data_IF_511034786136
#
_entry.id   IF_511034786136
#
_cell.length_a   1.000
_cell.length_b   1.000
_cell.length_c   1.000
_cell.angle_alpha   90.00
_cell.angle_beta   90.00
_cell.angle_gamma   90.00
#
_symmetry.space_group_name_H-M   'P 1'
#
loop_
_entity.id
_entity.type
_entity.pdbx_description
1 polymer ?
#
# COMPACT_ATOMS: atom_id res chain seq x y z
N UNK A 1 7.87 -4.20 23.53
CA UNK A 1 7.39 -4.01 22.32
C UNK A 1 8.40 -3.88 21.36
N UNK A 2 8.55 -4.38 20.32
CA UNK A 2 9.36 -4.44 19.23
C UNK A 2 9.60 -3.25 18.44
N UNK A 3 10.58 -2.59 18.23
CA UNK A 3 11.35 -1.38 17.29
C UNK A 3 10.24 -1.39 16.42
N UNK A 4 10.53 0.40 16.16
CA UNK A 4 10.31 0.17 14.20
C UNK A 4 10.97 -0.10 13.34
N UNK A 5 12.00 -1.01 13.45
CA UNK A 5 12.90 -1.17 12.21
C UNK A 5 12.92 -2.63 12.73
N UNK A 6 12.51 -3.07 13.30
CA UNK A 6 12.15 -4.91 13.99
C UNK A 6 10.59 -4.83 13.27
N UNK A 7 9.73 -4.43 13.23
CA UNK A 7 8.16 -3.94 12.50
C UNK A 7 8.55 -4.08 11.41
N UNK A 8 8.99 -3.20 10.36
CA UNK A 8 10.15 -3.04 9.20
C UNK A 8 9.76 -4.65 8.43
N UNK A 9 11.13 -4.84 9.20
CA UNK A 9 11.82 -6.23 8.82
C UNK A 9 10.65 -7.19 8.59
N UNK A 10 10.25 -6.87 10.01
CA UNK A 10 8.99 -8.50 10.01
C UNK A 10 7.88 -7.90 8.96
N UNK A 11 7.77 -6.61 8.41
CA UNK A 11 6.22 -6.95 7.30
C UNK A 11 7.37 -7.34 6.26
N UNK A 12 8.24 -6.55 5.86
CA UNK A 12 8.71 -7.57 4.43
C UNK A 12 9.58 -8.82 4.46
N UNK A 13 8.96 -9.09 5.03
CA UNK A 13 9.30 -10.54 5.48
C UNK A 13 8.14 -11.64 5.39
N UNK A 14 7.11 -11.04 5.68
CA UNK A 14 5.90 -11.71 5.40
C UNK A 14 5.14 -11.43 3.92
N UNK A 15 5.85 -10.64 3.20
CA UNK A 15 5.82 -10.78 1.66
C UNK A 15 6.68 -11.89 1.03
N UNK A 16 6.41 -12.96 1.39
CA UNK A 16 7.04 -13.98 0.53
C UNK A 16 6.33 -14.58 -0.67
N UNK A 17 7.19 -14.90 -1.78
CA UNK A 17 6.48 -15.80 -3.23
C UNK A 17 6.01 -16.93 -2.64
N UNK A 18 4.53 -17.45 -3.01
CA UNK A 18 4.06 -18.92 -2.41
C UNK A 18 3.65 -18.93 -1.14
N UNK A 19 3.36 -18.01 -0.68
CA UNK A 19 2.94 -17.63 1.06
C UNK A 19 2.60 -16.39 1.33
N UNK A 20 1.04 -16.19 0.45
CA UNK A 20 0.55 -14.96 0.89
C UNK A 20 0.19 -14.53 1.96
N UNK A 21 0.57 -13.58 2.32
CA UNK A 21 -0.23 -12.90 3.73
C UNK A 21 -1.00 -11.78 3.45
N UNK A 22 -2.37 -12.11 4.65
CA UNK A 22 -3.71 -11.66 4.60
C UNK A 22 -3.40 -10.15 5.94
N UNK A 23 -3.38 -9.11 5.01
CA UNK A 23 -3.24 -7.94 5.81
C UNK A 23 -4.77 -7.21 5.33
N UNK A 24 -5.55 -7.61 7.01
CA UNK A 24 -6.58 -6.86 6.80
C UNK A 24 -6.74 -5.15 7.50
N UNK A 25 -7.53 -4.86 6.27
CA UNK A 25 -7.66 -3.36 6.39
C UNK A 25 -8.33 -3.11 7.55
N UNK A 26 -7.63 -1.85 8.35
CA UNK A 26 -8.56 -1.09 9.71
C UNK A 26 -8.41 0.83 9.30
N UNK A 27 -9.49 0.78 10.11
CA UNK A 27 -9.35 3.01 10.36
C UNK A 27 -9.27 3.14 11.99
N UNK A 28 -9.63 2.54 12.81
CA UNK A 28 -9.26 2.97 14.09
C UNK A 28 -8.86 1.80 15.18
N UNK A 29 -8.72 2.41 16.40
CA UNK A 29 -8.16 1.58 17.27
C UNK A 29 -9.16 0.14 17.76
N UNK A 30 -9.89 0.76 17.48
CA UNK A 30 -10.98 -0.66 17.65
C UNK A 30 -11.08 -1.74 16.73
N UNK A 31 -11.11 -1.27 15.51
CA UNK A 31 -10.81 -2.37 14.33
C UNK A 31 -9.47 -3.11 14.26
N UNK A 32 -8.42 -2.29 14.65
CA UNK A 32 -6.94 -3.32 15.14
C UNK A 32 -7.18 -3.63 16.07
N UNK A 33 -7.58 -3.83 17.43
CA UNK A 33 -7.27 -4.47 18.41
C UNK A 33 -8.01 -5.95 18.39
N UNK A 34 -9.29 -5.54 16.82
CA UNK A 34 -10.20 -6.64 16.63
C UNK A 34 -9.29 -7.94 16.00
N UNK A 35 -9.05 -6.92 14.52
CA UNK A 35 -7.62 -7.99 14.20
C UNK A 35 -6.69 -8.73 14.45
N UNK A 36 -6.06 -8.00 15.76
CA UNK A 36 -4.87 -8.79 16.00
C UNK A 36 -5.69 -9.63 16.88
N UNK A 37 -6.72 -9.43 17.99
CA UNK A 37 -7.63 -11.02 18.56
C UNK A 37 -8.08 -11.95 17.54
N UNK A 38 -7.68 -11.06 16.36
CA UNK A 38 -8.59 -12.92 15.33
C UNK A 38 -7.00 -13.63 14.90
N UNK A 39 -6.16 -12.78 15.44
CA UNK A 39 -4.45 -13.42 15.20
C UNK A 39 -4.10 -12.85 13.89
N UNK A 40 -4.46 -12.01 13.72
CA UNK A 40 -3.60 -10.87 12.54
C UNK A 40 -1.95 -10.23 13.12
N UNK A 41 -1.11 -10.99 12.31
CA UNK A 41 0.58 -10.20 12.68
C UNK A 41 0.81 -8.82 11.70
N UNK A 42 0.43 -8.43 10.90
CA UNK A 42 0.74 -7.18 10.52
C UNK A 42 -1.25 -6.71 9.95
N UNK A 43 -1.18 -5.43 9.74
CA UNK A 43 -2.59 -4.57 9.45
C UNK A 43 -2.18 -3.60 7.85
N UNK A 44 -2.73 -3.08 7.10
CA UNK A 44 -3.07 -2.16 6.94
C UNK A 44 -4.13 -0.85 7.24
N UNK A 45 -3.87 0.26 7.21
CA UNK A 45 -4.65 1.78 7.18
C UNK A 45 -5.31 1.41 6.38
N UNK A 46 -6.26 1.83 5.55
CA UNK A 46 -7.29 2.45 4.73
C UNK A 46 -7.81 3.61 4.55
N UNK A 47 -7.35 4.30 3.86
CA UNK A 47 -7.54 5.83 3.49
C UNK A 47 -9.10 6.17 3.44
N UNK A 48 -9.73 5.40 2.58
CA UNK A 48 -11.40 5.30 2.89
C UNK A 48 -12.01 5.02 4.02
N UNK A 49 -12.06 4.04 4.49
CA UNK A 49 -12.26 3.80 5.47
C UNK A 49 -11.84 4.51 6.96
N UNK A 50 -10.72 5.61 7.25
CA UNK A 50 -10.64 6.18 7.84
C UNK A 50 -11.36 7.68 7.91
N UNK A 51 -12.03 7.85 6.25
CA UNK A 51 -12.20 9.39 6.27
C UNK A 51 -13.92 9.04 6.37
N UNK A 52 -14.31 8.19 5.93
CA UNK A 52 -15.74 7.66 6.23
C UNK A 52 -16.09 7.44 7.86
N UNK A 53 -14.94 7.31 8.89
CA UNK A 53 -15.25 7.50 10.27
C UNK A 53 -15.14 8.04 10.93
N UNK A 54 -15.07 9.28 10.19
CA UNK A 54 -14.62 11.00 10.55
C UNK A 54 -15.61 11.62 9.52
N UNK A 55 -16.80 11.26 8.37
CA UNK A 55 -17.76 11.81 7.79
C UNK A 55 -16.67 12.74 6.42
N UNK A 56 -15.47 12.31 6.66
CA UNK A 56 -15.08 12.93 5.36
C UNK A 56 -14.82 12.11 4.00
N UNK A 57 -14.83 13.05 2.87
CA UNK A 57 -14.52 12.02 1.80
C UNK A 57 -13.87 11.52 1.35
N UNK A 58 -13.36 10.21 0.71
CA UNK A 58 -12.57 9.92 0.09
C UNK A 58 -11.71 10.97 -0.75
N UNK A 59 -10.55 10.33 -1.41
CA UNK A 59 -9.63 10.79 -2.25
C UNK A 59 -8.60 12.21 -1.64
N UNK A 60 -8.20 12.19 -0.41
CA UNK A 60 -7.45 13.05 0.26
C UNK A 60 -8.48 14.13 0.54
N UNK A 61 -9.71 14.16 1.06
CA UNK A 61 -10.43 14.56 1.58
C UNK A 61 -10.12 15.09 3.28
N UNK A 62 -8.90 14.16 4.00
CA UNK A 62 -8.51 14.65 5.23
C UNK A 62 -7.17 15.20 4.62
N UNK A 63 -6.60 15.72 5.84
CA UNK A 63 -5.25 16.19 5.60
C UNK A 63 -4.27 15.05 5.84
N UNK A 64 -2.69 15.31 5.62
CA UNK A 64 -1.52 14.18 5.83
C UNK A 64 -1.80 13.80 7.64
N UNK A 65 -2.06 15.40 8.24
CA UNK A 65 -1.77 15.69 9.66
C UNK A 65 -2.97 14.94 10.38
N UNK A 66 -4.73 14.32 9.68
CA UNK A 66 -5.59 14.40 10.50
C UNK A 66 -5.51 12.73 10.02
N UNK A 67 -4.82 11.99 9.36
CA UNK A 67 -4.34 10.63 8.87
C UNK A 67 -2.81 10.06 9.55
N UNK A 68 -1.89 10.91 9.98
CA UNK A 68 -1.10 11.33 11.17
C UNK A 68 -1.57 10.57 12.59
N UNK A 69 -2.78 11.43 12.72
CA UNK A 69 -3.18 11.73 13.92
C UNK A 69 -4.49 10.19 14.44
N UNK A 70 -4.43 9.81 13.14
CA UNK A 70 -5.22 8.41 12.91
C UNK A 70 -4.50 6.90 13.76
N UNK A 71 -3.27 7.29 12.51
CA UNK A 71 -2.42 6.34 12.79
C UNK A 71 -1.50 6.31 14.21
N UNK A 72 -1.24 6.98 14.90
CA UNK A 72 -1.02 7.41 16.30
C UNK A 72 -1.86 6.92 17.16
N UNK A 73 -3.28 6.87 17.14
CA UNK A 73 -3.64 5.84 17.44
C UNK A 73 -4.07 4.84 17.63
N UNK A 74 -4.22 4.22 16.58
CA UNK A 74 -4.00 2.62 15.89
C UNK A 74 -2.45 1.98 16.41
N UNK A 75 -1.56 2.66 16.23
CA UNK A 75 -0.49 2.31 16.60
C UNK A 75 -0.25 2.00 17.75
N UNK A 76 -0.66 3.26 18.78
CA UNK A 76 -0.87 3.16 20.13
C UNK A 76 -2.02 1.77 21.42
N UNK A 77 -2.46 1.24 19.89
CA UNK A 77 -3.16 0.52 20.37
C UNK A 77 -2.62 -1.37 20.67
N UNK A 78 -2.11 -1.24 19.40
CA UNK A 78 -1.46 -3.18 18.43
C UNK A 78 0.19 -2.99 18.72
N UNK A 79 0.58 -3.79 19.11
CA UNK A 79 2.17 -3.66 18.50
C UNK A 79 2.51 -5.16 17.78
N UNK A 80 1.44 -4.54 16.23
CA UNK A 80 2.36 -5.40 15.19
C UNK A 80 2.90 -4.10 14.31
N UNK A 81 3.69 -4.58 13.19
CA UNK A 81 3.57 -3.29 11.69
C UNK A 81 2.18 -3.02 11.51
N UNK A 82 2.01 -1.79 11.21
CA UNK A 82 0.81 -1.01 10.01
C UNK A 82 1.59 -0.80 8.60
N UNK A 83 0.87 -1.08 7.90
CA UNK A 83 0.76 -0.72 6.50
C UNK A 83 0.19 0.71 6.55
N UNK A 84 0.29 1.69 5.52
CA UNK A 84 -0.22 2.63 5.44
C UNK A 84 -0.82 3.01 4.46
N UNK A 85 -2.31 3.34 3.47
CA UNK A 85 -2.75 4.09 2.41
C UNK A 85 -2.68 5.27 2.74
N UNK A 86 -1.32 6.25 1.62
CA UNK A 86 -1.37 7.28 1.79
C UNK A 86 -1.99 8.05 0.55
N UNK A 87 -2.45 7.30 -0.41
CA UNK A 87 -3.21 7.83 -1.46
C UNK A 87 -2.01 8.44 -2.25
N UNK A 88 -2.29 9.67 -3.09
CA UNK A 88 -1.06 10.07 -4.09
C UNK A 88 -0.01 10.66 -2.87
N UNK A 89 0.05 10.92 -1.91
CA UNK A 89 0.82 11.14 -0.75
C UNK A 89 0.70 12.89 -0.38
N UNK A 90 -0.78 13.47 -0.62
CA UNK A 90 -1.81 14.18 0.33
C UNK A 90 -0.49 15.54 -0.44
N UNK A 91 0.23 15.85 -1.73
CA UNK A 91 0.49 16.53 -2.42
C UNK A 91 2.17 17.39 -1.19
N UNK A 92 2.53 16.25 -0.30
CA UNK A 92 3.18 16.73 0.64
C UNK A 92 4.94 16.12 -0.33
N UNK A 93 6.04 17.04 0.77
CA UNK A 93 7.64 16.17 0.09
C UNK A 93 7.36 14.58 0.89
N UNK A 94 8.23 14.13 -0.08
CA UNK A 94 8.62 12.28 0.47
C UNK A 94 9.32 12.48 1.87
N UNK A 95 10.18 13.69 2.05
CA UNK A 95 10.52 13.07 3.67
C UNK A 95 9.66 13.40 4.70
N UNK A 96 8.95 14.58 4.47
CA UNK A 96 7.99 14.74 5.23
C UNK A 96 6.94 13.30 5.54
N UNK A 97 6.60 13.00 4.26
CA UNK A 97 5.81 11.69 3.94
C UNK A 97 6.45 10.36 5.08
N UNK A 98 7.47 10.12 4.75
CA UNK A 98 8.60 9.01 5.44
C UNK A 98 8.59 9.22 7.12
N UNK A 99 8.88 10.85 7.76
CA UNK A 99 9.19 10.85 8.52
C UNK A 99 8.00 10.80 9.76
N UNK A 100 6.87 11.47 8.97
CA UNK A 100 5.27 11.44 9.86
C UNK A 100 5.04 10.32 9.94
N UNK A 101 4.99 8.83 8.84
CA UNK A 101 4.75 8.03 9.07
C UNK A 101 5.20 6.87 9.85
N UNK A 102 6.67 7.34 10.41
CA UNK A 102 7.23 6.52 11.42
C UNK A 102 7.42 7.08 12.52
N UNK A 103 7.23 8.48 12.67
CA UNK A 103 6.87 9.47 13.90
C UNK A 103 5.23 8.48 14.16
N UNK A 104 4.27 8.54 13.39
CA UNK A 104 3.05 7.78 13.87
C UNK A 104 2.85 6.30 14.05
N UNK A 105 4.27 5.70 14.04
CA UNK A 105 4.16 4.31 14.32
C UNK A 105 4.19 3.34 13.24
N UNK A 106 4.14 3.76 11.87
CA UNK A 106 3.86 2.99 10.89
C UNK A 106 4.94 2.72 9.97
N UNK A 107 4.99 1.21 9.72
CA UNK A 107 6.57 1.19 8.91
C UNK A 107 6.23 0.89 7.30
N UNK A 108 4.93 1.04 6.94
CA UNK A 108 4.93 0.52 5.57
C UNK A 108 3.91 1.71 4.57
N UNK A 109 3.70 1.68 4.01
CA UNK A 109 2.75 2.48 3.07
C UNK A 109 2.67 2.29 1.99
N UNK A 110 1.49 2.61 1.05
CA UNK A 110 0.69 2.30 -0.33
C UNK A 110 0.21 3.78 -1.18
N UNK A 111 1.01 3.77 -2.00
CA UNK A 111 1.13 4.91 -2.56
C UNK A 111 1.00 4.98 -4.18
N UNK A 112 -0.39 5.67 -4.51
CA UNK A 112 -0.95 5.43 -5.95
C UNK A 112 -0.03 6.52 -6.80
N UNK A 113 -0.45 6.29 -8.09
CA UNK A 113 -0.24 7.27 -9.13
C UNK A 113 -1.38 8.17 -9.65
N UNK A 114 -2.32 7.93 -9.10
CA UNK A 114 -3.92 8.97 -9.30
C UNK A 114 -3.27 10.40 -8.09
N UNK A 115 -3.44 11.29 -9.29
CA UNK A 115 -3.19 12.65 -8.52
C UNK A 115 -4.40 13.95 -8.15
N UNK A 116 -5.18 12.99 -6.93
CA UNK A 116 -6.70 14.24 -6.58
C UNK A 116 -6.69 15.33 -6.87
N UNK A 117 -5.46 16.13 -6.49
CA UNK A 117 -5.49 17.47 -6.58
C UNK A 117 -5.48 17.84 -7.62
N UNK A 118 -5.04 17.58 -9.04
CA UNK A 118 -4.98 17.30 -10.20
C UNK A 118 -6.41 16.85 -10.98
N UNK A 119 -7.28 17.04 -10.76
CA UNK A 119 -8.42 16.56 -10.97
C UNK A 119 -8.34 14.52 -11.43
N UNK A 120 -7.56 14.15 -10.64
CA UNK A 120 -7.74 12.56 -10.32
C UNK A 120 -6.90 12.30 -11.62
N UNK A 121 -6.08 12.82 -12.70
CA UNK A 121 -5.15 12.49 -13.42
C UNK A 121 -4.50 11.20 -13.08
N UNK A 122 -3.97 9.85 -13.58
CA UNK A 122 -2.84 9.21 -13.24
C UNK A 122 -1.33 9.96 -14.03
N UNK A 123 -0.32 10.03 -13.21
CA UNK A 123 1.16 10.37 -13.31
C UNK A 123 1.53 9.24 -14.63
N UNK A 124 2.61 10.24 -14.86
CA UNK A 124 3.36 9.14 -15.74
C UNK A 124 4.19 8.11 -15.19
N UNK A 125 4.32 7.20 -16.15
CA UNK A 125 4.79 6.06 -15.65
C UNK A 125 6.28 6.32 -14.72
N UNK A 126 7.13 6.96 -15.31
CA UNK A 126 8.41 7.18 -15.03
C UNK A 126 7.95 8.53 -13.34
N UNK A 127 7.08 9.96 -13.68
CA UNK A 127 6.12 10.40 -12.72
C UNK A 127 6.18 9.51 -11.32
N UNK A 128 5.70 8.56 -11.90
CA UNK A 128 5.24 7.89 -10.61
C UNK A 128 6.83 7.00 -9.78
N UNK A 129 7.49 6.39 -10.79
CA UNK A 129 8.51 5.69 -10.36
C UNK A 129 9.30 6.96 -9.93
N UNK A 130 9.50 7.79 -10.22
CA UNK A 130 10.73 9.06 -9.33
C UNK A 130 10.15 9.42 -8.17
N UNK A 131 8.59 9.70 -8.05
CA UNK A 131 8.06 9.93 -6.54
C UNK A 131 8.24 8.47 -5.66
N UNK A 132 8.40 7.31 -6.39
CA UNK A 132 8.91 6.26 -5.46
C UNK A 132 10.26 6.22 -4.80
N UNK A 133 11.14 5.97 -6.16
CA UNK A 133 12.67 6.52 -5.54
C UNK A 133 12.82 7.40 -4.10
N UNK A 134 12.02 8.71 -4.46
CA UNK A 134 12.24 9.88 -3.86
C UNK A 134 11.53 9.04 -2.04
N UNK A 135 10.73 8.64 -2.31
CA UNK A 135 9.74 7.84 -0.54
C UNK A 135 11.37 6.58 -0.15
N UNK A 136 11.80 5.91 -0.82
CA UNK A 136 13.01 5.36 -0.98
C UNK A 136 13.98 5.99 -0.39
N UNK A 137 14.76 6.87 -1.01
CA UNK A 137 15.57 7.67 -0.58
C UNK A 137 15.27 8.27 0.70
N UNK A 138 14.24 8.63 0.96
CA UNK A 138 13.92 9.13 2.27
C UNK A 138 14.05 8.38 3.49
N UNK A 139 13.18 6.79 3.08
CA UNK A 139 13.23 5.74 4.15
C UNK A 139 14.89 5.75 4.19
N UNK A 140 15.74 5.47 3.30
CA UNK A 140 17.28 4.97 3.41
C UNK A 140 17.69 6.01 4.55
N UNK A 141 17.17 7.09 4.38
CA UNK A 141 18.40 8.31 5.33
C UNK A 141 18.11 8.06 6.82
N UNK A 142 16.95 7.06 7.19
CA UNK A 142 16.42 6.64 8.33
C UNK A 142 17.23 5.50 8.96
N UNK A 143 16.82 5.09 10.10
CA UNK A 143 17.24 3.58 10.11
C UNK A 143 15.80 3.01 10.32
N UNK A 144 14.98 2.79 9.82
CA UNK A 144 13.83 2.28 9.31
C UNK A 144 13.31 2.08 8.07
N UNK A 145 13.28 0.82 7.53
CA UNK A 145 13.26 0.19 6.03
C UNK A 145 11.63 0.55 5.95
N UNK A 146 11.06 1.69 5.59
CA UNK A 146 9.75 1.66 5.11
C UNK A 146 9.62 1.30 4.03
N UNK A 147 8.53 -0.36 4.32
CA UNK A 147 8.14 -1.05 2.94
C UNK A 147 7.16 0.13 1.89
N UNK A 148 7.38 0.25 0.68
CA UNK A 148 6.69 0.76 -0.29
C UNK A 148 6.00 -0.23 -1.08
N UNK A 149 4.59 -0.75 -0.95
CA UNK A 149 3.85 -0.86 -2.17
C UNK A 149 3.31 0.25 -2.97
N UNK A 150 4.00 -0.30 -4.27
CA UNK A 150 3.97 0.93 -5.28
C UNK A 150 2.57 0.40 -6.33
N UNK A 151 1.55 1.36 -5.75
CA UNK A 151 0.03 1.19 -6.75
C UNK A 151 0.04 1.68 -7.72
N UNK A 152 -0.90 1.07 -8.84
CA UNK A 152 -1.68 1.43 -10.27
C UNK A 152 -2.98 1.53 -10.18
N UNK A 153 -3.71 2.90 -10.62
CA UNK A 153 -4.68 2.87 -10.78
C UNK A 153 -5.58 2.57 -12.13
N UNK A 154 -4.73 1.51 -13.14
CA UNK A 154 -5.10 1.64 -14.54
C UNK A 154 -6.50 0.73 -14.71
N UNK A 155 -6.51 0.08 -13.49
CA UNK A 155 -7.49 -1.39 -13.83
C UNK A 155 -8.56 -0.31 -12.95
N UNK A 156 -8.87 0.08 -12.06
CA UNK A 156 -10.13 0.38 -11.28
C UNK A 156 -10.21 2.07 -12.05
N UNK A 157 -9.66 2.88 -12.46
CA UNK A 157 -10.14 4.04 -13.80
C UNK A 157 -10.18 3.81 -14.62
N UNK A 158 -10.36 2.26 -14.72
CA UNK A 158 -10.21 1.54 -16.77
C UNK A 158 -9.64 2.50 -17.44
N UNK A 159 -8.23 3.09 -17.36
CA UNK A 159 -7.62 3.84 -18.24
C UNK A 159 -7.23 3.26 -19.62
N UNK A 160 -7.50 3.56 -20.43
CA UNK A 160 -7.20 3.84 -21.79
C UNK A 160 -8.00 2.28 -22.45
N UNK A 161 -6.89 1.50 -23.46
CA UNK A 161 -7.67 0.61 -23.88
C UNK A 161 -7.43 -1.07 -22.88
N UNK A 162 -8.73 -1.37 -22.74
CA UNK A 162 -8.55 -2.88 -21.92
C UNK A 162 -7.58 -4.24 -22.26
N UNK A 163 -7.85 -3.91 -23.86
CA UNK A 163 -6.91 -5.29 -24.58
C UNK A 163 -5.28 -5.22 -24.13
N UNK A 164 -4.79 -3.89 -23.56
CA UNK A 164 -3.26 -3.58 -23.22
C UNK A 164 -2.66 -3.26 -21.77
N UNK A 165 -4.26 -3.09 -21.10
CA UNK A 165 -4.18 -2.36 -19.95
C UNK A 165 -3.01 -3.55 -18.84
N UNK A 166 -2.70 -4.64 -18.91
CA UNK A 166 -2.22 -5.36 -17.99
C UNK A 166 -0.86 -5.21 -18.99
N UNK A 167 -0.69 -5.29 -19.93
CA UNK A 167 0.82 -4.67 -20.68
C UNK A 167 1.52 -3.62 -19.58
N UNK A 168 0.75 -2.77 -19.70
CA UNK A 168 0.63 -1.17 -19.29
C UNK A 168 1.18 -1.04 -17.87
N UNK A 169 -0.06 -1.63 -17.34
CA UNK A 169 0.66 -1.89 -16.03
C UNK A 169 2.12 -2.77 -15.52
N UNK A 170 2.45 -3.31 -16.12
CA UNK A 170 3.43 -4.28 -16.21
C UNK A 170 4.77 -3.31 -16.42
N UNK A 171 4.25 -2.72 -16.84
CA UNK A 171 5.89 -2.01 -17.73
C UNK A 171 5.54 -0.92 -16.83
N UNK A 172 4.28 -0.05 -16.12
CA UNK A 172 4.52 0.99 -15.33
C UNK A 172 5.13 0.27 -13.77
N UNK A 173 4.78 -0.54 -13.25
CA UNK A 173 5.07 -1.81 -11.95
C UNK A 173 6.93 -1.73 -12.03
N UNK A 174 7.58 -2.24 -13.34
CA UNK A 174 8.74 -2.11 -13.08
C UNK A 174 9.49 -1.37 -13.02
N UNK A 175 9.17 -0.38 -13.80
CA UNK A 175 9.44 0.86 -12.92
C UNK A 175 9.69 1.49 -11.81
N UNK A 176 8.89 1.41 -11.21
CA UNK A 176 8.75 1.50 -9.16
C UNK A 176 9.56 0.55 -8.81
N UNK A 177 9.21 -0.65 -9.39
CA UNK A 177 10.50 -1.48 -8.37
C UNK A 177 11.93 -1.34 -8.78
N UNK A 178 11.65 -0.94 -9.93
CA UNK A 178 13.70 -0.73 -10.19
C UNK A 178 13.57 0.73 -9.34
N UNK A 179 13.02 2.00 -8.95
CA UNK A 179 12.97 3.02 -8.32
C UNK A 179 12.90 2.62 -6.55
N UNK A 180 12.83 1.20 -5.84
CA UNK A 180 12.95 0.67 -5.27
C UNK A 180 11.80 0.50 -4.41
N UNK A 181 10.83 0.01 -4.73
CA UNK A 181 9.27 -0.40 -4.13
C UNK A 181 9.93 -1.82 -3.63
N UNK A 182 8.83 -2.33 -2.56
CA UNK A 182 9.59 -3.74 -2.21
C UNK A 182 8.10 -4.32 -2.56
N UNK A 183 6.88 -4.00 -2.56
CA UNK A 183 5.60 -4.87 -3.51
C UNK A 183 5.11 -3.56 -4.51
N UNK A 184 4.19 -4.16 -5.33
CA UNK A 184 3.52 -3.94 -6.23
C UNK A 184 2.15 -3.82 -5.99
N UNK A 185 1.04 -3.15 -6.39
CA UNK A 185 -0.34 -3.18 -6.41
C UNK A 185 -0.87 -2.62 -7.75
N UNK A 186 -1.35 -3.64 -8.60
CA UNK A 186 -1.98 -3.78 -9.50
C UNK A 186 -3.44 -3.49 -9.42
N UNK A 187 -3.87 -2.54 -8.57
CA UNK A 187 -5.00 -2.46 -7.97
C UNK A 187 -6.82 -2.38 -8.80
N UNK A 188 -7.36 -3.64 -8.26
CA UNK A 188 -8.84 -4.25 -9.11
C UNK A 188 -8.60 -5.53 -8.47
N UNK A 189 -10.04 -5.95 -9.57
CA UNK A 189 -9.98 -7.36 -9.31
C UNK A 189 -9.65 -7.74 -10.89
N UNK A 190 -8.82 -9.30 -10.47
CA UNK A 190 -8.15 -9.51 -11.88
C UNK A 190 -8.41 -10.75 -11.67
N UNK A 191 -8.62 -12.17 -12.97
CA UNK A 191 -9.14 -13.27 -13.41
C UNK A 191 -7.45 -13.77 -12.88
N UNK A 192 -7.82 -15.30 -12.99
CA UNK A 192 -6.20 -16.11 -12.93
C UNK A 192 -5.38 -15.78 -13.76
N UNK A 193 -5.53 -15.83 -14.86
CA UNK A 193 -4.83 -15.14 -16.27
C UNK A 193 -4.12 -13.86 -15.74
N UNK A 194 -4.43 -13.17 -15.92
CA UNK A 194 -3.94 -11.63 -15.29
C UNK A 194 -2.79 -12.16 -14.11
N UNK A 195 -3.54 -12.67 -13.28
CA UNK A 195 -2.67 -12.88 -11.70
C UNK A 195 -1.39 -13.57 -12.18
N UNK A 196 -1.45 -14.07 -12.81
CA UNK A 196 -0.47 -15.18 -13.07
C UNK A 196 0.63 -14.39 -14.12
N UNK A 197 -0.13 -14.05 -15.00
CA UNK A 197 1.08 -13.11 -15.88
C UNK A 197 1.40 -11.92 -15.09
N UNK A 198 0.82 -11.08 -14.54
CA UNK A 198 1.41 -10.11 -13.21
C UNK A 198 2.13 -10.50 -12.37
N UNK A 199 2.17 -12.05 -11.91
CA UNK A 199 3.25 -12.27 -10.92
C UNK A 199 4.56 -13.35 -11.93
N UNK A 200 4.40 -13.24 -12.64
CA UNK A 200 5.13 -14.03 -13.57
C UNK A 200 6.20 -12.94 -14.15
N UNK A 201 5.73 -12.32 -14.67
CA UNK A 201 6.21 -10.78 -15.02
C UNK A 201 7.06 -9.70 -14.39
N UNK A 202 6.38 -8.96 -13.16
CA UNK A 202 6.74 -8.18 -12.10
C UNK A 202 8.15 -8.92 -11.68
N UNK A 203 8.86 -8.41 -10.82
CA UNK A 203 10.33 -8.62 -10.27
C UNK A 203 9.56 -8.56 -8.48
N UNK A 204 8.89 -8.32 -8.09
CA UNK A 204 8.75 -8.03 -6.55
C UNK A 204 7.17 -8.79 -6.58
N UNK A 205 6.52 -9.14 -5.08
CA UNK A 205 5.40 -9.65 -5.04
C UNK A 205 4.57 -8.71 -5.25
N UNK A 206 3.14 -9.17 -5.48
CA UNK A 206 2.32 -8.08 -5.79
C UNK A 206 1.13 -8.38 -4.86
N UNK A 207 0.74 -7.37 -4.35
CA UNK A 207 -0.93 -7.05 -3.91
C UNK A 207 -2.08 -7.39 -4.41
N UNK A 208 -3.01 -8.16 -4.27
CA UNK A 208 -4.15 -8.90 -4.83
C UNK A 208 -5.02 -8.32 -3.30
N UNK A 209 -6.69 -8.27 -4.77
CA UNK A 209 -7.61 -7.66 -3.74
C UNK A 209 -8.36 -9.04 -3.46
N UNK A 210 -8.35 -9.71 -2.59
CA UNK A 210 -9.10 -11.04 -2.41
C UNK A 210 -10.82 -10.46 -1.94
N UNK A 211 -11.34 -11.65 -3.24
CA UNK A 211 -13.05 -11.16 -2.94
C UNK A 211 -13.10 -12.28 -1.84
N UNK A 212 -14.25 -11.64 -0.81
CA UNK A 212 -14.38 -11.89 0.15
C UNK A 212 -15.94 -13.15 0.72
N UNK A 213 -16.45 -13.00 -0.96
CA UNK A 213 -17.48 -14.17 -1.63
C UNK A 213 -16.67 -15.38 -1.75
N UNK A 214 -15.55 -15.24 -2.15
CA UNK A 214 -14.64 -16.96 -2.10
C UNK A 214 -14.36 -17.65 -1.76
N UNK A 215 -14.44 -16.86 -0.26
CA UNK A 215 -14.08 -17.88 0.89
C UNK A 215 -12.70 -18.56 1.05
N UNK A 216 -12.02 -19.43 0.34
CA UNK A 216 -11.07 -19.63 0.09
C UNK A 216 -10.17 -18.96 -1.02
N UNK A 217 -8.66 -18.02 -0.03
CA UNK A 217 -7.65 -17.44 -0.81
C UNK A 217 -6.00 -18.79 -0.59
N UNK A 218 -6.25 -19.58 -0.83
CA UNK A 218 -5.22 -20.48 -0.91
C UNK A 218 -5.17 -20.80 -2.24
N UNK A 219 -5.32 -20.58 -3.79
CA UNK A 219 -5.32 -20.70 -4.89
C UNK A 219 -4.40 -19.21 -5.02
N UNK A 220 -4.31 -18.21 -4.39
CA UNK A 220 -3.34 -17.38 -4.58
C UNK A 220 -1.92 -17.50 -4.31
N UNK A 221 -1.77 -18.57 -3.55
CA UNK A 221 -0.56 -19.33 -3.13
C UNK A 221 0.10 -19.92 -4.79
N UNK A 222 -0.94 -20.37 -5.33
CA UNK A 222 -0.39 -21.34 -6.69
C UNK A 222 -0.31 -19.96 -7.98
N UNK A 223 -1.28 -18.68 -8.06
CA UNK A 223 -0.64 -17.95 -8.95
C UNK A 223 0.84 -17.38 -9.36
#
# INVERSE_FOLDING_TARGET
MSTLSQKATTLLELHQPGNPVVLPTVWDAWSANLAVSAGFTALTVGSHPVSDSIGKPDNEGITFDELLARITQISGAVDVPLSVDIEAGYGEDPKRLIDGLISAGAVGLNIEDTVHSEGGRLREAQEHADFVGALRAASDATDVHVVINARTDLFVKAIGDESDRVERAIARLKLCAEAGADSLYPVGFHNDADYKRLAQELPLPINAIANPAEGDLSHFASL
#
